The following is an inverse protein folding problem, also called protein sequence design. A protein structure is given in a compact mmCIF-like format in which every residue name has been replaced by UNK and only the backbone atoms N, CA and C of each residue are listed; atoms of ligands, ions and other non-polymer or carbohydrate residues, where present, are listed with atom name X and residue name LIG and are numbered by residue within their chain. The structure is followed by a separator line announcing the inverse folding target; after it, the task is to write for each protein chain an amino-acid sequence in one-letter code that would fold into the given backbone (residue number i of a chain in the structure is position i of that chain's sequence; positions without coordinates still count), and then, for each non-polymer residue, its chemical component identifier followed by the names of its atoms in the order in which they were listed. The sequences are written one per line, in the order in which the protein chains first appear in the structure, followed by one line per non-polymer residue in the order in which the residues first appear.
data_IF_247364733863
#
_entry.id   IF_247364733863
#
_cell.length_a   1.000
_cell.length_b   1.000
_cell.length_c   1.000
_cell.angle_alpha   90.00
_cell.angle_beta   90.00
_cell.angle_gamma   90.00
#
_symmetry.space_group_name_H-M   'P 1'
#
loop_
_entity.id
_entity.type
_entity.pdbx_description
1 polymer ?
#
# COMPACT_ATOMS: atom_id res chain seq x y z
N UNK A 1 -34.77 22.21 20.74
CA UNK A 1 -33.75 23.41 20.80
C UNK A 1 -32.36 23.36 21.12
N UNK A 2 -31.87 22.62 21.88
CA UNK A 2 -30.21 22.17 22.09
C UNK A 2 -29.92 21.56 20.81
N UNK A 3 -30.56 20.78 19.89
CA UNK A 3 -30.24 19.89 18.97
C UNK A 3 -30.03 20.76 17.65
N UNK A 4 -30.79 22.31 17.71
CA UNK A 4 -30.50 22.78 16.48
C UNK A 4 -29.33 23.61 16.82
N UNK A 5 -28.87 24.14 18.20
CA UNK A 5 -27.51 24.78 18.57
C UNK A 5 -26.66 23.73 18.03
N UNK A 6 -26.22 22.29 18.40
CA UNK A 6 -25.52 20.89 18.01
C UNK A 6 -25.43 20.74 16.38
N UNK A 7 -26.71 20.92 15.88
CA UNK A 7 -26.45 20.98 14.46
C UNK A 7 -25.87 22.03 13.71
N UNK A 8 -25.85 23.03 14.21
CA UNK A 8 -25.29 24.42 13.37
C UNK A 8 -23.63 24.75 14.29
N UNK A 9 -23.70 24.55 15.83
CA UNK A 9 -21.71 23.78 16.09
C UNK A 9 -21.59 23.08 15.15
N UNK A 10 -22.11 22.22 14.65
CA UNK A 10 -21.09 20.69 13.75
C UNK A 10 -20.93 21.78 12.21
N UNK A 11 -21.77 22.43 12.13
CA UNK A 11 -21.66 23.42 10.58
C UNK A 11 -20.36 24.48 11.20
N UNK A 12 -20.34 25.03 12.22
CA UNK A 12 -19.46 26.12 12.54
C UNK A 12 -17.88 25.76 12.86
N UNK A 13 -17.74 24.45 13.94
CA UNK A 13 -16.40 23.86 13.70
C UNK A 13 -15.40 23.24 12.91
N UNK A 14 -16.04 23.46 11.45
CA UNK A 14 -14.93 23.84 10.85
C UNK A 14 -14.10 23.20 10.62
N UNK A 15 -14.34 21.50 10.88
CA UNK A 15 -13.02 20.48 9.97
C UNK A 15 -13.44 20.53 8.30
N UNK A 16 -12.83 21.54 7.87
CA UNK A 16 -12.54 22.26 7.06
C UNK A 16 -11.44 21.14 6.39
N UNK A 17 -11.67 19.95 5.76
CA UNK A 17 -10.29 19.30 5.01
C UNK A 17 -9.72 20.45 4.52
N UNK A 18 -8.67 20.79 4.59
CA UNK A 18 -7.43 21.89 4.14
C UNK A 18 -7.73 22.24 2.72
N UNK A 19 -8.22 22.93 1.87
CA UNK A 19 -8.30 22.65 0.34
C UNK A 19 -6.36 22.96 -0.33
N UNK A 20 -6.06 21.93 -0.43
CA UNK A 20 -4.90 22.15 -1.36
C UNK A 20 -3.87 21.00 -0.93
N UNK A 21 -4.46 20.26 0.19
CA UNK A 21 -3.10 18.82 0.60
C UNK A 21 -3.85 17.68 0.18
N UNK A 22 -2.75 16.85 -0.95
CA UNK A 22 -3.34 16.02 -1.65
C UNK A 22 -3.19 14.72 -0.26
N UNK A 23 -3.95 13.90 -0.05
CA UNK A 23 -4.52 11.98 0.67
C UNK A 23 -2.43 11.93 0.20
N UNK A 24 -2.20 11.20 1.33
CA UNK A 24 -1.36 10.15 1.04
C UNK A 24 -1.21 9.03 -0.70
N UNK A 25 -2.41 8.42 -0.45
CA UNK A 25 -2.71 7.70 -2.00
C UNK A 25 -3.02 8.74 -3.42
N UNK A 26 -3.36 9.62 -3.19
CA UNK A 26 -3.28 10.89 -4.21
C UNK A 26 -1.88 11.67 -4.76
N UNK A 27 -0.84 11.30 -3.15
CA UNK A 27 0.28 11.46 -3.53
C UNK A 27 0.94 10.70 -4.27
N UNK A 28 1.28 9.61 -3.56
CA UNK A 28 1.49 8.06 -4.66
C UNK A 28 1.04 8.07 -5.93
N UNK A 29 -0.24 8.15 -5.95
CA UNK A 29 -0.44 8.26 -7.37
C UNK A 29 -0.05 8.80 -8.38
N UNK A 30 0.19 10.42 -7.98
CA UNK A 30 0.99 11.18 -8.68
C UNK A 30 2.45 10.78 -9.13
N UNK A 31 3.31 10.43 -7.95
CA UNK A 31 4.76 9.81 -7.93
C UNK A 31 4.77 8.80 -9.08
N UNK A 32 3.83 7.94 -8.94
CA UNK A 32 3.94 6.64 -10.21
C UNK A 32 3.56 7.20 -11.29
N UNK A 33 2.99 8.22 -11.98
CA UNK A 33 2.43 8.68 -12.80
C UNK A 33 3.81 9.58 -13.51
N UNK A 34 4.19 10.31 -12.83
CA UNK A 34 5.62 10.86 -13.01
C UNK A 34 6.67 9.89 -13.30
N UNK A 35 6.99 8.81 -12.36
CA UNK A 35 7.90 8.07 -12.84
C UNK A 35 7.63 7.14 -14.15
N UNK A 36 6.25 6.80 -14.05
CA UNK A 36 5.89 6.08 -15.86
C UNK A 36 6.23 6.91 -17.14
N UNK A 37 5.74 8.17 -16.78
CA UNK A 37 6.41 9.44 -17.81
C UNK A 37 7.52 9.50 -17.93
N UNK A 38 8.38 9.47 -17.00
CA UNK A 38 10.28 9.10 -17.17
C UNK A 38 10.60 7.73 -17.05
N UNK A 39 9.72 6.82 -17.79
CA UNK A 39 10.24 5.69 -17.88
C UNK A 39 11.32 5.08 -16.80
N UNK A 40 11.00 5.32 -15.58
CA UNK A 40 11.43 4.77 -14.34
C UNK A 40 10.66 4.18 -13.30
N UNK A 41 11.36 2.89 -13.39
CA UNK A 41 10.65 1.66 -11.65
C UNK A 41 10.42 2.78 -10.88
N UNK A 42 8.82 2.17 -9.98
CA UNK A 42 8.28 2.98 -8.69
C UNK A 42 7.34 1.63 -8.09
N UNK A 43 7.29 1.33 -7.13
CA UNK A 43 6.69 0.81 -6.44
C UNK A 43 6.68 1.56 -4.95
N UNK A 44 5.40 1.65 -4.13
CA UNK A 44 4.83 2.22 -2.94
C UNK A 44 4.25 1.31 -2.17
N UNK A 45 4.00 1.67 -0.96
CA UNK A 45 3.06 1.45 -0.04
C UNK A 45 1.76 2.53 0.64
N UNK A 46 0.48 1.96 -0.40
CA UNK A 46 -0.05 2.78 -0.29
C UNK A 46 -0.80 2.69 1.42
N UNK A 47 -0.79 1.73 2.05
CA UNK A 47 -1.57 1.63 3.51
C UNK A 47 -0.87 0.00 4.06
N UNK A 48 -0.77 0.48 5.38
CA UNK A 48 -0.39 -0.97 6.32
C UNK A 48 -1.67 -1.34 7.19
N UNK A 49 -1.81 -2.34 7.28
CA UNK A 49 -3.41 -2.23 7.98
C UNK A 49 -2.37 -3.59 9.85
N UNK A 50 -2.91 -3.26 10.39
CA UNK A 50 -2.34 -4.38 11.53
C UNK A 50 -3.79 -4.56 12.42
N UNK A 51 -3.74 -5.37 12.16
CA UNK A 51 -5.10 -6.33 13.12
C UNK A 51 -4.41 -6.33 15.34
N UNK A 52 -5.14 -5.40 15.14
CA UNK A 52 -5.17 -4.75 16.70
C UNK A 52 -5.37 -6.44 17.76
N UNK A 53 -6.45 -7.37 17.43
CA UNK A 53 -6.28 -8.31 18.40
C UNK A 53 -5.36 -9.57 17.76
N UNK A 54 -4.77 -9.51 16.81
CA UNK A 54 -3.42 -10.14 16.20
C UNK A 54 -2.83 -9.61 15.32
N UNK A 55 -1.37 -8.88 16.48
CA UNK A 55 -0.22 -8.02 15.62
C UNK A 55 0.15 -9.23 14.46
N UNK A 56 0.15 -10.66 14.34
CA UNK A 56 1.02 -10.84 13.17
C UNK A 56 -0.06 -11.49 12.21
N UNK A 57 -1.13 -10.92 12.34
CA UNK A 57 -2.04 -10.56 10.77
C UNK A 57 -2.52 -8.91 10.69
N UNK A 58 -1.50 -8.74 9.67
CA UNK A 58 -1.65 -7.60 8.86
C UNK A 58 -1.30 -7.74 7.85
N UNK A 59 -1.59 -6.58 6.67
CA UNK A 59 -1.32 -6.94 5.52
C UNK A 59 -0.09 -4.75 4.92
N UNK A 60 -0.08 -5.18 3.86
CA UNK A 60 0.63 -4.25 3.02
C UNK A 60 -0.36 -3.83 1.28
N UNK A 61 -0.87 -2.87 1.44
CA UNK A 61 -1.21 -2.66 0.33
C UNK A 61 -0.50 -1.71 -0.23
N UNK A 62 0.34 -2.41 -1.70
CA UNK A 62 1.23 -2.38 -2.42
C UNK A 62 0.74 -1.97 -3.83
N UNK A 63 1.41 -0.35 -4.74
CA UNK A 63 1.06 -0.12 -5.82
C UNK A 63 2.53 -0.04 -6.53
N UNK A 64 2.51 -0.48 -8.17
CA UNK A 64 3.72 -0.15 -8.42
C UNK A 64 3.35 0.10 -10.34
N UNK A 65 4.04 0.73 -11.05
CA UNK A 65 4.34 0.03 -12.93
C UNK A 65 4.89 -1.09 -13.23
N UNK A 66 4.93 -0.53 -14.54
CA UNK A 66 5.01 -1.82 -15.28
C UNK A 66 6.61 -1.78 -15.64
N UNK A 67 7.23 -0.42 -15.52
CA UNK A 67 9.03 -0.41 -15.42
C UNK A 67 9.05 -1.02 -14.11
N UNK A 68 8.56 -1.37 -12.96
CA UNK A 68 9.39 -1.87 -11.96
C UNK A 68 9.34 -3.42 -12.08
N UNK A 69 7.81 -4.12 -12.66
CA UNK A 69 8.06 -5.04 -13.02
C UNK A 69 9.17 -5.97 -14.00
N UNK A 70 9.54 -4.91 -15.03
CA UNK A 70 10.10 -5.43 -15.43
C UNK A 70 11.41 -5.63 -15.30
N UNK A 71 11.86 -4.82 -13.92
CA UNK A 71 12.81 -4.49 -13.64
C UNK A 71 13.09 -5.56 -12.63
N UNK A 72 12.08 -6.27 -11.92
CA UNK A 72 11.58 -7.51 -11.07
C UNK A 72 12.08 -8.97 -12.42
N UNK A 73 11.23 -8.60 -13.36
CA UNK A 73 11.55 -9.94 -13.95
C UNK A 73 13.50 -9.96 -15.00
N UNK A 74 14.08 -8.83 -14.67
CA UNK A 74 15.17 -8.66 -15.42
C UNK A 74 16.22 -9.25 -14.32
N UNK A 75 16.07 -8.91 -12.98
CA UNK A 75 16.41 -9.66 -11.54
C UNK A 75 16.43 -10.88 -11.66
N UNK A 76 15.27 -11.52 -12.64
CA UNK A 76 15.27 -13.29 -11.95
C UNK A 76 13.99 -13.60 -11.19
N UNK A 77 13.14 -12.40 -11.16
CA UNK A 77 11.75 -12.90 -10.46
C UNK A 77 10.75 -13.56 -11.42
N UNK A 78 9.91 -14.65 -11.25
CA UNK A 78 9.13 -14.99 -11.99
C UNK A 78 7.76 -15.41 -11.36
N UNK A 79 6.79 -15.47 -11.81
CA UNK A 79 5.04 -15.88 -11.32
C UNK A 79 4.75 -15.84 -12.54
N UNK A 80 3.36 -16.33 -12.82
CA UNK A 80 2.23 -16.09 -13.50
C UNK A 80 1.52 -14.82 -14.10
N UNK A 81 1.19 -13.80 -12.92
CA UNK A 81 1.08 -12.65 -12.65
C UNK A 81 1.97 -11.79 -12.25
N UNK A 82 1.82 -10.41 -12.09
CA UNK A 82 2.76 -9.42 -11.50
C UNK A 82 2.52 -9.37 -10.02
N UNK A 83 1.55 -9.87 -9.67
CA UNK A 83 1.20 -9.69 -7.88
C UNK A 83 2.23 -10.73 -7.63
N UNK A 84 2.46 -12.07 -8.10
CA UNK A 84 3.08 -12.96 -7.78
C UNK A 84 4.57 -12.96 -7.76
N UNK A 85 4.80 -11.89 -8.62
CA UNK A 85 6.20 -11.52 -8.84
C UNK A 85 6.97 -10.61 -7.65
N UNK A 86 6.05 -9.18 -7.20
CA UNK A 86 6.00 -8.53 -6.54
C UNK A 86 6.10 -9.28 -4.98
N UNK A 87 4.97 -9.96 -4.79
CA UNK A 87 5.35 -10.78 -3.91
C UNK A 87 6.51 -11.57 -3.54
N UNK A 88 7.25 -12.69 -4.45
CA UNK A 88 8.16 -12.87 -4.41
C UNK A 88 9.07 -11.60 -4.26
N UNK A 89 9.73 -10.86 -4.56
CA UNK A 89 10.33 -9.83 -4.32
C UNK A 89 9.99 -9.50 -2.67
N UNK A 90 8.80 -8.66 -2.41
CA UNK A 90 8.63 -8.33 -1.02
C UNK A 90 8.76 -9.74 -0.60
N UNK A 91 8.66 -10.63 -0.58
CA UNK A 91 9.28 -11.71 0.70
C UNK A 91 10.54 -12.31 0.92
N UNK A 92 11.43 -11.72 -0.08
CA UNK A 92 13.35 -11.90 0.06
C UNK A 92 13.70 -10.27 0.63
N UNK A 93 12.82 -8.87 0.64
CA UNK A 93 13.18 -7.85 1.86
C UNK A 93 12.49 -8.52 2.94
N UNK A 94 12.18 -8.72 2.77
CA UNK A 94 11.09 -9.51 4.34
C UNK A 94 11.83 -10.12 5.16
N UNK A 95 12.63 -11.22 4.48
CA UNK A 95 14.04 -12.15 4.81
C UNK A 95 15.58 -11.59 5.16
N UNK A 96 15.84 -10.99 4.47
CA UNK A 96 16.76 -10.08 4.27
C UNK A 96 17.14 -9.02 5.88
N UNK A 97 15.80 -8.30 5.72
CA UNK A 97 15.70 -7.91 7.18
C UNK A 97 15.56 -8.27 8.15
N UNK A 98 14.74 -9.38 8.48
CA UNK A 98 15.26 -10.50 9.81
C UNK A 98 16.52 -10.98 9.51
N UNK A 99 17.27 -10.83 8.38
CA UNK A 99 18.51 -11.54 8.72
C UNK A 99 19.92 -10.73 9.04
N UNK A 100 19.24 -9.25 8.81
CA UNK A 100 20.50 -7.86 9.27
C UNK A 100 19.64 -8.19 10.87
N UNK A 101 18.84 -8.63 10.99
CA UNK A 101 17.98 -8.32 12.88
C UNK A 101 18.97 -9.56 13.57
N UNK A 102 19.25 -10.26 13.09
CA UNK A 102 19.77 -11.71 13.41
C UNK A 102 18.69 -12.67 13.70
N UNK A 103 17.12 -12.54 13.21
CA UNK A 103 16.32 -13.31 13.93
C UNK A 103 16.17 -14.64 12.50
N UNK A 104 15.54 -15.00 12.60
CA UNK A 104 14.92 -16.72 11.91
C UNK A 104 14.12 -16.13 10.74
N UNK A 105 15.36 -16.61 9.88
CA UNK A 105 14.88 -16.22 8.21
C UNK A 105 14.20 -17.17 7.68
N UNK A 106 13.11 -18.50 8.12
CA UNK A 106 12.48 -19.40 8.01
C UNK A 106 11.19 -19.02 8.48
N UNK A 107 11.04 -17.98 8.93
CA UNK A 107 9.87 -17.65 9.84
C UNK A 107 8.68 -17.34 8.34
N UNK A 108 7.25 -18.06 8.10
CA UNK A 108 6.65 -17.87 7.39
C UNK A 108 6.27 -16.13 7.64
N UNK A 109 6.57 -15.42 6.06
CA UNK A 109 6.08 -14.18 5.77
C UNK A 109 4.35 -13.82 5.75
N UNK A 110 3.80 -12.91 6.25
CA UNK A 110 2.85 -12.56 6.01
C UNK A 110 2.11 -12.66 4.61
N UNK A 111 1.00 -12.66 3.99
CA UNK A 111 0.42 -12.79 2.62
C UNK A 111 0.13 -11.28 2.34
N UNK A 112 0.86 -11.24 1.41
CA UNK A 112 0.65 -9.94 0.61
C UNK A 112 -1.14 -10.01 -0.21
N UNK A 113 -1.81 -8.70 0.30
CA UNK A 113 -3.22 -8.86 -0.68
C UNK A 113 -2.80 -7.80 -1.48
N UNK A 114 -2.76 -8.13 -2.92
CA UNK A 114 -2.20 -7.25 -4.15
C UNK A 114 -4.01 -6.83 -5.16
N UNK A 115 -4.54 -5.86 -4.55
CA UNK A 115 -6.15 -5.75 -5.16
C UNK A 115 -5.52 -4.72 -6.57
N UNK A 116 -5.71 -5.39 -7.78
CA UNK A 116 -6.42 -4.53 -8.83
C UNK A 116 -7.52 -3.56 -8.45
N UNK A 117 -7.00 -2.40 -8.28
CA UNK A 117 -8.16 -0.95 -7.60
C UNK A 117 -8.95 -0.72 -9.19
N UNK A 118 -9.29 -1.45 -10.11
CA UNK A 118 -10.24 -1.10 -10.80
C UNK A 118 -11.97 -1.65 -10.11
N UNK A 119 -13.01 -0.47 -9.95
CA UNK A 119 -14.27 -0.23 -10.22
C UNK A 119 -14.62 -0.65 -8.78
N UNK A 120 -13.77 0.16 -7.20
CA UNK A 120 -14.46 0.84 -6.41
C UNK A 120 -14.91 0.15 -5.77
N UNK A 121 -14.93 -0.79 -5.28
CA UNK A 121 -15.55 -1.54 -3.83
C UNK A 121 -14.54 -2.96 -4.36
N UNK A 122 -14.34 -3.21 -2.88
CA UNK A 122 -13.84 -4.46 -2.03
C UNK A 122 -14.53 -4.50 -0.48
N UNK A 123 -15.34 -6.25 -0.38
CA UNK A 123 -15.62 -6.82 0.56
C UNK A 123 -14.71 -7.35 1.50
N UNK A 124 -14.77 -6.87 2.84
CA UNK A 124 -13.58 -7.38 3.90
C UNK A 124 -14.86 -9.07 4.25
N UNK A 125 -14.24 -10.15 4.05
CA UNK A 125 -14.46 -11.36 5.04
C UNK A 125 -13.44 -11.58 6.09
#
# INVERSE_FOLDING_TARGET
MKDLFNKVKDKLTGKKEKPGELTHKEMMAKEKEIATKEGKPWVGVLDTHVNKENIRNGFFELDWNNEFIEQLLDAGYKGETNEEIVDGWFKDIARNVLAEEGMDEDRPAGYIKTDNLGDGKSEVK
#
